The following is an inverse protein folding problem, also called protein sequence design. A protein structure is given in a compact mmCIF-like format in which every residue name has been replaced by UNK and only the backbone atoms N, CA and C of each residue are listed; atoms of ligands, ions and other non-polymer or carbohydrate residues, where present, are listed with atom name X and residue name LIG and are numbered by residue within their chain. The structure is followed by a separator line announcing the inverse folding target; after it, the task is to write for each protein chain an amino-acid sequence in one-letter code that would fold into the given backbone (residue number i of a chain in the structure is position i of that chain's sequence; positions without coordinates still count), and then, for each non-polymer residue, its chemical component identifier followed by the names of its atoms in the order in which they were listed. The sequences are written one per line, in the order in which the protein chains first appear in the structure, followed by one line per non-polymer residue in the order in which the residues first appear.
data_IF_379528841137
#
_entry.id   IF_379528841137
#
_cell.length_a   1.000
_cell.length_b   1.000
_cell.length_c   1.000
_cell.angle_alpha   90.00
_cell.angle_beta   90.00
_cell.angle_gamma   90.00
#
_symmetry.space_group_name_H-M   'P 1'
#
loop_
_entity.id
_entity.type
_entity.pdbx_description
1 polymer ?
#
# COMPACT_ATOMS: atom_id res chain seq x y z
N UNK A 1 36.26 26.85 -27.99
CA UNK A 1 36.11 25.38 -28.15
C UNK A 1 36.47 24.50 -27.39
N UNK A 2 36.07 23.60 -26.88
CA UNK A 2 34.89 23.11 -26.95
C UNK A 2 34.62 23.17 -25.33
N UNK A 3 33.98 23.57 -24.58
CA UNK A 3 33.10 23.12 -23.10
C UNK A 3 32.67 21.63 -23.51
N UNK A 4 32.53 20.58 -23.19
CA UNK A 4 31.73 19.19 -23.08
C UNK A 4 31.87 18.75 -21.50
N UNK A 5 31.86 19.54 -20.51
CA UNK A 5 30.87 19.13 -19.53
C UNK A 5 30.32 17.91 -19.50
N UNK A 6 30.37 17.00 -19.78
CA UNK A 6 29.41 15.70 -19.74
C UNK A 6 29.05 15.63 -18.37
N UNK A 7 28.23 15.98 -17.83
CA UNK A 7 27.60 15.61 -16.99
C UNK A 7 26.74 14.87 -16.85
N UNK A 8 27.00 12.91 -17.23
CA UNK A 8 26.28 11.55 -16.80
C UNK A 8 25.42 11.90 -15.51
N UNK A 9 24.11 11.65 -15.47
CA UNK A 9 23.12 11.46 -14.56
C UNK A 9 23.51 10.39 -13.68
N UNK A 10 24.55 11.29 -12.19
CA UNK A 10 25.07 10.68 -11.33
C UNK A 10 23.73 9.85 -10.46
N UNK A 11 23.38 8.31 -10.92
CA UNK A 11 22.89 7.73 -10.79
C UNK A 11 22.64 7.59 -9.07
N UNK A 12 21.47 7.41 -8.60
CA UNK A 12 20.94 7.35 -7.07
C UNK A 12 22.01 6.13 -6.44
N UNK A 13 22.91 5.13 -6.81
CA UNK A 13 23.26 4.09 -6.74
C UNK A 13 24.85 5.11 -6.87
N UNK A 14 24.97 5.64 -7.28
CA UNK A 14 26.56 6.13 -7.43
C UNK A 14 27.03 7.40 -6.48
N UNK A 15 26.50 7.53 -5.34
CA UNK A 15 26.17 8.51 -4.18
C UNK A 15 26.94 7.48 -3.42
N UNK A 16 27.55 8.93 -2.29
CA UNK A 16 28.02 8.45 -0.94
C UNK A 16 26.53 7.73 0.18
N UNK A 17 27.12 6.89 0.75
CA UNK A 17 25.92 6.74 1.98
C UNK A 17 25.81 8.02 2.71
N UNK A 18 26.63 9.13 3.27
CA UNK A 18 26.21 10.10 3.37
C UNK A 18 25.23 11.18 2.83
N UNK A 19 25.68 11.35 1.55
CA UNK A 19 24.64 11.82 0.83
C UNK A 19 23.48 11.27 0.53
N UNK A 20 23.08 9.88 0.33
CA UNK A 20 21.99 9.01 0.44
C UNK A 20 20.85 9.55 1.62
N UNK A 21 21.77 9.39 2.83
CA UNK A 21 20.83 9.55 3.92
C UNK A 21 20.39 10.93 4.15
N UNK A 22 21.07 12.01 3.84
CA UNK A 22 20.85 13.51 3.36
C UNK A 22 19.11 13.75 3.04
N UNK A 23 19.54 12.93 1.65
CA UNK A 23 18.41 13.11 0.42
C UNK A 23 17.30 12.54 1.11
N UNK A 24 17.58 11.10 1.52
CA UNK A 24 15.98 10.47 2.26
C UNK A 24 15.66 10.67 3.38
N UNK A 25 16.07 11.50 4.27
CA UNK A 25 16.36 12.54 5.35
C UNK A 25 15.30 13.65 4.75
N UNK A 26 15.61 14.23 3.63
CA UNK A 26 15.12 15.51 3.41
C UNK A 26 13.93 15.36 2.41
N UNK A 27 13.74 14.14 1.70
CA UNK A 27 12.68 13.62 1.08
C UNK A 27 11.48 13.24 1.92
N UNK A 28 11.75 12.42 3.03
CA UNK A 28 10.81 11.98 4.32
C UNK A 28 10.59 12.93 4.71
N UNK A 29 11.22 14.59 5.17
CA UNK A 29 10.25 15.99 5.70
C UNK A 29 9.77 16.26 4.36
N UNK A 30 9.57 16.83 3.87
CA UNK A 30 9.14 16.88 2.80
C UNK A 30 7.67 16.09 2.70
N UNK A 31 7.63 14.98 2.15
CA UNK A 31 7.02 13.71 2.40
C UNK A 31 5.39 14.21 3.32
N UNK A 32 6.66 13.96 4.65
CA UNK A 32 5.47 14.53 6.31
C UNK A 32 5.02 16.01 5.98
N UNK A 33 5.39 17.21 5.31
CA UNK A 33 5.14 18.49 5.14
C UNK A 33 3.60 18.33 4.27
N UNK A 34 3.47 17.39 3.29
CA UNK A 34 2.83 17.70 2.23
C UNK A 34 1.41 16.87 2.68
N UNK A 35 1.86 15.85 3.71
CA UNK A 35 0.58 15.21 4.37
C UNK A 35 0.61 14.07 3.38
N UNK A 36 1.57 13.77 2.70
CA UNK A 36 2.11 12.49 1.99
C UNK A 36 1.36 11.20 2.60
N UNK A 37 1.76 11.42 3.66
CA UNK A 37 1.25 9.55 4.39
C UNK A 37 -0.51 9.58 4.27
N UNK A 38 -1.11 10.63 4.52
CA UNK A 38 -2.68 10.30 4.15
C UNK A 38 -3.04 10.34 2.92
N UNK A 39 -2.05 10.94 2.27
CA UNK A 39 -2.35 10.93 0.78
C UNK A 39 -2.23 9.90 0.17
N UNK A 40 -1.18 8.86 0.81
CA UNK A 40 -0.59 7.52 0.03
C UNK A 40 -1.67 6.50 0.24
N UNK A 41 -2.37 6.64 2.25
CA UNK A 41 -3.56 5.64 2.94
C UNK A 41 -4.41 5.60 2.19
N UNK A 42 -4.71 7.03 1.69
CA UNK A 42 -5.92 7.22 0.52
C UNK A 42 -6.36 7.03 -0.36
N UNK A 43 -5.09 6.59 -1.04
CA UNK A 43 -4.75 6.38 -2.32
C UNK A 43 -4.61 5.00 -2.53
N UNK A 44 -4.10 3.83 -1.61
CA UNK A 44 -4.20 2.86 -0.83
C UNK A 44 -5.72 2.29 -0.94
N UNK A 45 -6.94 3.02 -0.18
CA UNK A 45 -7.95 2.62 0.15
C UNK A 45 -9.16 2.39 -1.51
N UNK A 46 -8.34 4.14 -2.26
CA UNK A 46 -9.09 3.83 -3.19
C UNK A 46 -8.75 2.74 -4.55
N UNK A 47 -7.60 2.08 -4.64
CA UNK A 47 -7.41 1.05 -5.27
C UNK A 47 -8.69 0.08 -5.35
N UNK A 48 -8.85 0.13 -7.18
CA UNK A 48 -10.58 -0.86 -7.46
C UNK A 48 -10.52 -1.80 -6.77
N UNK A 49 -9.36 -2.87 -6.55
CA UNK A 49 -9.06 -3.87 -5.86
C UNK A 49 -9.49 -4.29 -4.61
N UNK A 50 -9.14 -3.66 -3.57
CA UNK A 50 -9.17 -3.42 -2.37
C UNK A 50 -10.28 -2.96 -1.69
N UNK A 51 -10.88 -1.63 -2.22
CA UNK A 51 -11.97 -1.38 -2.37
C UNK A 51 -13.44 -1.89 -1.99
N UNK A 52 -13.41 -3.23 -2.06
CA UNK A 52 -14.40 -3.52 -1.98
C UNK A 52 -14.53 -4.18 -0.53
N UNK A 53 -13.12 -4.53 -0.91
CA UNK A 53 -13.05 -5.35 0.79
C UNK A 53 -12.79 -4.33 1.92
N UNK A 54 -12.26 -3.41 1.97
CA UNK A 54 -12.66 -2.32 3.04
C UNK A 54 -13.87 -1.75 3.19
N UNK A 55 -14.56 -1.75 2.08
CA UNK A 55 -16.23 -1.31 2.41
C UNK A 55 -16.68 -2.75 3.05
N UNK A 56 -16.45 -3.83 3.00
CA UNK A 56 -16.73 -5.01 3.71
C UNK A 56 -16.34 -5.08 5.16
N UNK A 57 -15.33 -4.64 5.42
CA UNK A 57 -14.42 -3.95 6.93
C UNK A 57 -15.15 -3.30 7.26
N UNK A 58 -15.39 -2.11 6.83
CA UNK A 58 -16.40 -1.04 7.52
C UNK A 58 -18.07 -1.32 8.00
N UNK A 59 -18.54 -2.44 7.34
CA UNK A 59 -19.62 -3.45 7.16
C UNK A 59 -19.79 -4.04 8.85
N UNK A 60 -18.58 -4.66 8.73
CA UNK A 60 -18.44 -5.37 9.47
C UNK A 60 -18.18 -4.57 10.91
N UNK A 61 -17.07 -3.83 10.89
CA UNK A 61 -17.47 -2.81 12.60
C UNK A 61 -18.31 -2.71 12.70
N UNK A 62 -19.72 -2.11 11.87
CA UNK A 62 -20.80 -1.13 12.00
C UNK A 62 -21.51 -2.64 12.70
N UNK A 63 -20.90 -3.79 12.68
CA UNK A 63 -21.93 -4.69 13.25
C UNK A 63 -22.59 -5.65 12.09
N UNK A 64 -22.26 -5.87 10.90
CA UNK A 64 -22.96 -6.51 9.71
C UNK A 64 -22.39 -7.91 9.93
N UNK A 65 -22.44 -9.11 9.59
CA UNK A 65 -22.37 -10.19 9.28
C UNK A 65 -21.31 -10.95 8.58
N UNK A 66 -19.98 -11.00 9.45
CA UNK A 66 -18.61 -11.15 8.04
C UNK A 66 -19.28 -12.48 7.70
N UNK A 67 -19.56 -12.24 6.26
CA UNK A 67 -19.52 -13.30 5.09
C UNK A 67 -18.21 -13.85 5.12
N UNK A 68 -17.96 -15.14 4.97
CA UNK A 68 -16.93 -15.77 3.67
C UNK A 68 -17.36 -15.92 2.78
N UNK A 69 -16.42 -15.46 1.66
CA UNK A 69 -17.13 -16.23 0.43
C UNK A 69 -17.02 -17.74 0.24
N UNK A 70 -18.22 -18.47 0.64
CA UNK A 70 -18.13 -20.08 0.59
C UNK A 70 -18.57 -20.66 -0.47
N UNK A 71 -18.85 -19.82 -1.71
CA UNK A 71 -19.35 -20.05 -2.56
C UNK A 71 -18.47 -20.18 -4.04
N UNK A 72 -17.98 -21.61 -4.38
CA UNK A 72 -17.41 -22.20 -5.49
C UNK A 72 -16.22 -21.63 -6.26
N UNK A 73 -15.73 -22.42 -7.14
CA UNK A 73 -14.65 -21.52 -8.34
C UNK A 73 -15.14 -21.16 -9.00
N UNK A 74 -15.90 -19.20 -8.51
CA UNK A 74 -16.28 -18.00 -9.07
C UNK A 74 -15.26 -17.99 -9.80
N UNK A 75 -14.66 -18.10 -10.86
CA UNK A 75 -13.38 -17.69 -11.66
C UNK A 75 -13.22 -16.16 -11.59
N UNK A 76 -13.95 -15.08 -11.49
CA UNK A 76 -14.07 -13.89 -11.26
C UNK A 76 -12.97 -13.82 -9.70
N UNK A 77 -13.16 -14.32 -8.83
CA UNK A 77 -12.26 -14.31 -7.74
C UNK A 77 -11.17 -14.31 -7.63
N UNK A 78 -10.78 -15.57 -8.91
CA UNK A 78 -9.42 -16.30 -8.79
C UNK A 78 -8.64 -14.62 -9.95
N UNK A 79 -9.34 -14.36 -10.37
CA UNK A 79 -8.97 -13.02 -11.38
C UNK A 79 -8.52 -12.10 -10.67
N UNK A 80 -9.69 -11.97 -9.79
CA UNK A 80 -9.63 -10.65 -8.86
C UNK A 80 -8.16 -10.69 -7.63
N UNK A 81 -8.11 -11.86 -7.62
CA UNK A 81 -6.77 -11.90 -6.59
C UNK A 81 -5.23 -12.15 -7.74
N UNK A 82 -5.33 -12.70 -8.95
CA UNK A 82 -4.31 -11.81 -9.92
C UNK A 82 -4.24 -10.63 -9.84
N UNK A 83 -4.79 -9.71 -9.53
CA UNK A 83 -4.67 -8.18 -9.86
C UNK A 83 -4.60 -8.08 -8.69
N UNK A 84 -4.83 -8.28 -7.44
CA UNK A 84 -4.57 -7.92 -6.10
C UNK A 84 -3.54 -7.88 -5.78
N UNK A 85 -3.02 -8.92 -6.54
CA UNK A 85 -1.44 -9.08 -6.26
C UNK A 85 0.12 -7.93 -6.41
N UNK A 86 -0.99 -7.46 -7.54
CA UNK A 86 0.08 -6.04 -7.87
C UNK A 86 -0.27 -4.75 -6.49
N UNK A 87 -1.50 -4.72 -6.48
CA UNK A 87 -1.69 -3.73 -5.06
C UNK A 87 -1.04 -3.96 -4.14
N UNK A 88 -0.71 -5.72 -3.59
CA UNK A 88 -0.51 -5.66 -2.54
C UNK A 88 1.22 -5.13 -2.63
N UNK A 89 1.60 -5.36 -3.27
CA UNK A 89 3.19 -5.06 -3.61
C UNK A 89 3.45 -3.54 -3.47
N UNK A 90 2.60 -2.42 -3.88
CA UNK A 90 2.59 -1.25 -3.62
C UNK A 90 1.94 -0.64 -2.35
N UNK A 91 1.06 -1.31 -1.50
CA UNK A 91 0.69 -1.52 -0.39
C UNK A 91 1.60 -1.54 0.37
N UNK A 92 2.32 -2.99 0.25
CA UNK A 92 3.62 -3.41 1.01
C UNK A 92 5.10 -2.25 0.97
N UNK A 93 4.75 -1.65 -0.04
CA UNK A 93 6.00 -0.55 -0.59
C UNK A 93 5.84 0.20 0.36
N UNK A 94 4.73 1.03 0.18
CA UNK A 94 4.04 2.29 1.08
C UNK A 94 3.75 1.94 2.43
N UNK A 95 3.92 0.64 2.59
CA UNK A 95 3.89 0.73 4.92
C UNK A 95 5.26 0.56 5.17
N UNK A 96 6.01 0.58 4.33
CA UNK A 96 7.49 -0.23 4.37
C UNK A 96 8.13 0.97 4.44
N UNK A 97 8.14 2.50 4.08
CA UNK A 97 8.21 3.41 4.19
C UNK A 97 8.48 4.25 5.27
N UNK A 98 9.29 4.57 6.22
CA UNK A 98 9.59 5.45 7.34
C UNK A 98 8.95 6.44 7.74
N UNK A 99 7.27 6.73 6.92
CA UNK A 99 6.04 7.85 6.37
C UNK A 99 5.45 7.69 7.67
N UNK A 100 4.97 6.69 8.05
CA UNK A 100 4.42 6.11 9.10
C UNK A 100 4.08 7.62 10.48
N UNK A 101 5.31 8.21 10.83
CA UNK A 101 5.82 9.18 11.97
C UNK A 101 5.35 10.35 11.43
N UNK A 102 4.33 11.62 12.28
CA UNK A 102 3.52 10.74 13.93
C UNK A 102 2.75 9.83 13.88
N UNK A 103 2.80 8.95 13.97
CA UNK A 103 1.52 7.55 14.24
C UNK A 103 0.66 8.06 14.61
N UNK A 104 -0.29 9.13 14.09
CA UNK A 104 -1.48 9.40 14.72
C UNK A 104 -2.64 8.19 14.71
N UNK A 105 -3.60 8.43 15.70
CA UNK A 105 -5.09 7.73 15.27
C UNK A 105 -5.49 7.60 13.91
N UNK A 106 -5.78 8.78 13.20
CA UNK A 106 -6.34 8.25 12.20
C UNK A 106 -5.68 7.65 11.28
N UNK A 107 -4.38 7.72 11.13
CA UNK A 107 -3.48 7.06 10.25
C UNK A 107 -3.22 5.93 10.87
N UNK A 108 -3.12 5.24 12.09
CA UNK A 108 -3.20 3.93 12.55
C UNK A 108 -4.84 3.37 11.91
N UNK A 109 -6.32 3.96 12.50
CA UNK A 109 -7.38 2.90 11.67
C UNK A 109 -7.10 2.98 10.58
N UNK A 110 -6.69 3.78 9.63
CA UNK A 110 -6.30 3.72 7.97
C UNK A 110 -5.52 2.45 7.95
N UNK A 111 -4.64 2.06 8.33
CA UNK A 111 -3.44 1.03 7.95
C UNK A 111 -3.87 -0.49 8.83
N UNK A 112 -4.74 -0.11 9.88
CA UNK A 112 -5.65 -1.31 10.93
C UNK A 112 -6.68 -1.78 9.52
N UNK A 113 -7.22 -0.84 8.88
CA UNK A 113 -8.58 -1.43 8.19
C UNK A 113 -7.83 -2.01 6.78
N UNK A 114 -6.91 -1.34 5.95
CA UNK A 114 -5.88 -1.94 4.99
C UNK A 114 -5.72 -3.04 5.27
N UNK A 115 -5.09 -3.56 6.47
CA UNK A 115 -4.61 -5.17 6.75
C UNK A 115 -5.35 -5.81 7.14
N UNK A 116 -6.52 -5.28 7.94
CA UNK A 116 -8.01 -6.07 7.42
C UNK A 116 -8.45 -6.89 6.63
N UNK A 117 -8.22 -5.69 5.27
CA UNK A 117 -8.98 -5.56 3.78
C UNK A 117 -7.60 -6.66 3.56
N UNK A 118 -6.93 -6.81 3.29
CA UNK A 118 -5.49 -7.61 2.82
C UNK A 118 -6.11 -8.92 3.39
N UNK A 119 -6.00 -9.07 4.95
CA UNK A 119 -6.09 -10.41 5.85
C UNK A 119 -7.56 -11.19 5.28
N UNK A 120 -8.63 -10.10 5.07
CA UNK A 120 -9.73 -10.87 4.28
C UNK A 120 -9.50 -11.34 3.17
N UNK A 121 -8.93 -10.93 1.81
CA UNK A 121 -8.58 -11.22 0.61
C UNK A 121 -7.79 -12.96 0.61
N UNK A 122 -6.26 -12.12 1.58
CA UNK A 122 -5.92 -13.77 1.93
C UNK A 122 -7.45 -15.17 2.00
N UNK A 123 -7.80 -15.00 3.61
CA UNK A 123 -8.48 -15.48 3.89
C UNK A 123 -9.82 -16.50 2.44
N UNK A 124 -10.49 -15.44 1.97
CA UNK A 124 -11.12 -15.36 0.80
C UNK A 124 -10.11 -16.55 -0.38
N UNK A 125 -9.12 -16.19 -0.63
CA UNK A 125 -8.42 -17.22 -1.74
C UNK A 125 -8.09 -18.34 -1.00
N UNK A 126 -7.56 -18.43 0.09
CA UNK A 126 -7.58 -19.62 0.63
C UNK A 126 -8.72 -20.81 0.61
N UNK A 127 -10.12 -20.34 1.24
CA UNK A 127 -11.43 -20.65 1.27
C UNK A 127 -11.80 -20.91 -0.45
N UNK A 128 -11.51 -20.47 -1.42
CA UNK A 128 -11.94 -20.81 -2.90
C UNK A 128 -10.76 -21.44 -3.33
N UNK A 129 -9.41 -21.74 -2.85
CA UNK A 129 -8.81 -22.43 -3.56
C UNK A 129 -8.57 -24.36 -2.31
N UNK A 130 -9.75 -24.17 -1.50
CA UNK A 130 -9.43 -25.14 -0.81
C UNK A 130 -10.85 -26.85 -0.97
N UNK A 131 -12.17 -25.47 -2.12
CA UNK A 131 -13.19 -26.62 -2.40
C UNK A 131 -12.49 -26.95 -3.82
#
# INVERSE_FOLDING_TARGET
ENDKNIISPVGFSSLSQDTKGLLIGKNLFNLQQLCGTNVLLDFIMSLSTIKPFIQLVHATEEGAPLKLPTSGPDTHILHTCKMIIKDYDIIWRILSLPILEPLTEERLSKVITIIHACLYVSLTLTASNTL
#
